data_IF_738725433616
#
_entry.id   IF_738725433616
#
_cell.length_a   1.000
_cell.length_b   1.000
_cell.length_c   1.000
_cell.angle_alpha   90.00
_cell.angle_beta   90.00
_cell.angle_gamma   90.00
#
_symmetry.space_group_name_H-M   'P 1'
#
loop_
_entity.id
_entity.type
_entity.pdbx_description
1 polymer ?
#
# COMPACT_ATOMS: atom_id res chain seq x y z
N UNK A 1 14.04 -12.58 -17.84
CA UNK A 1 14.59 -11.79 -16.88
C UNK A 1 14.12 -10.12 -16.65
N UNK A 2 13.46 -9.81 -15.73
CA UNK A 2 13.02 -8.52 -15.64
C UNK A 2 13.43 -7.98 -14.57
N UNK A 3 14.79 -6.64 -14.35
CA UNK A 3 14.58 -5.89 -13.75
C UNK A 3 13.34 -5.11 -13.00
N UNK A 4 13.06 -5.51 -11.79
CA UNK A 4 12.39 -4.66 -10.72
C UNK A 4 12.61 -3.96 -10.25
N UNK A 5 12.15 -2.88 -9.63
CA UNK A 5 12.30 -1.86 -8.40
C UNK A 5 11.14 -2.53 -7.60
N UNK A 6 11.55 -2.51 -6.23
CA UNK A 6 11.24 -2.98 -5.00
C UNK A 6 9.81 -1.44 -4.49
N UNK A 7 8.81 -1.66 -4.43
CA UNK A 7 7.69 -0.63 -3.83
C UNK A 7 8.20 -0.28 -2.85
N UNK A 8 8.97 -1.03 -1.73
CA UNK A 8 8.86 -1.24 -0.25
C UNK A 8 10.19 -0.42 -0.01
N UNK A 9 11.51 -1.28 -0.65
CA UNK A 9 13.32 -0.76 0.00
C UNK A 9 13.49 -0.17 -1.39
N UNK A 10 12.77 0.03 -2.41
CA UNK A 10 13.00 0.63 -3.69
C UNK A 10 14.68 -0.20 -4.07
N UNK A 11 14.90 -1.61 -3.91
CA UNK A 11 15.82 -1.74 -3.81
C UNK A 11 15.85 -2.68 -5.76
N UNK A 12 16.44 -2.63 -6.43
CA UNK A 12 16.51 -3.32 -7.78
C UNK A 12 16.74 -4.75 -7.72
N UNK A 13 15.75 -5.80 -7.97
CA UNK A 13 15.86 -7.42 -8.10
C UNK A 13 15.36 -7.90 -9.40
N UNK A 14 15.83 -8.83 -9.61
CA UNK A 14 15.45 -10.11 -10.94
C UNK A 14 14.43 -10.44 -10.40
N UNK A 15 13.61 -10.92 -11.37
CA UNK A 15 12.41 -11.61 -11.45
C UNK A 15 11.94 -11.98 -13.03
N UNK A 16 11.36 -13.49 -12.56
CA UNK A 16 10.90 -14.16 -13.45
C UNK A 16 9.73 -13.07 -14.74
N UNK A 17 8.66 -13.10 -13.73
CA UNK A 17 7.43 -11.92 -14.18
C UNK A 17 8.28 -10.08 -13.54
N UNK A 18 7.27 -9.45 -14.15
CA UNK A 18 7.10 -8.22 -13.60
C UNK A 18 6.54 -8.07 -12.09
N UNK A 19 7.55 -7.51 -11.39
CA UNK A 19 7.17 -7.82 -10.21
C UNK A 19 7.27 -6.59 -8.86
N UNK A 20 6.35 -5.87 -8.10
CA UNK A 20 6.52 -4.90 -7.24
C UNK A 20 7.38 -4.74 -6.33
N UNK A 21 6.81 -6.19 -5.85
CA UNK A 21 7.99 -6.25 -4.32
C UNK A 21 8.85 -7.42 -4.63
N UNK A 22 10.36 -7.38 -4.19
CA UNK A 22 11.35 -8.32 -3.77
C UNK A 22 10.84 -9.42 -3.08
N UNK A 23 11.19 -10.48 -2.76
CA UNK A 23 10.79 -11.57 -2.25
C UNK A 23 10.90 -11.55 -0.48
N UNK A 24 12.14 -10.49 0.15
CA UNK A 24 11.84 -10.32 1.32
C UNK A 24 11.01 -9.34 1.68
N UNK A 25 10.27 -7.99 0.58
CA UNK A 25 9.62 -7.33 1.23
C UNK A 25 8.24 -8.07 1.22
N UNK A 26 7.97 -9.15 0.28
CA UNK A 26 6.73 -10.23 -0.24
C UNK A 26 5.90 -10.51 1.54
N UNK A 27 6.44 -10.58 2.60
CA UNK A 27 6.02 -10.99 3.81
C UNK A 27 5.68 -9.57 4.43
N UNK A 28 6.83 -8.86 4.13
CA UNK A 28 6.09 -7.08 4.63
C UNK A 28 4.62 -6.99 4.12
N UNK A 29 4.87 -6.79 2.71
CA UNK A 29 3.35 -6.36 1.82
C UNK A 29 2.20 -7.17 2.51
N UNK A 30 2.33 -8.66 2.49
CA UNK A 30 0.98 -9.11 3.32
C UNK A 30 0.97 -8.95 5.02
N UNK A 31 2.20 -8.76 5.97
CA UNK A 31 2.33 -8.09 6.96
C UNK A 31 1.60 -6.22 7.13
N UNK A 32 1.97 -5.39 6.43
CA UNK A 32 1.34 -4.24 6.06
C UNK A 32 -0.23 -4.49 5.67
N UNK A 33 -0.46 -5.78 5.37
CA UNK A 33 -2.11 -5.45 4.57
C UNK A 33 -3.06 -6.18 5.62
N UNK A 34 -2.54 -6.77 6.74
CA UNK A 34 -2.72 -7.20 8.00
C UNK A 34 -2.87 -6.15 8.96
N UNK A 35 -2.07 -5.20 8.64
CA UNK A 35 -2.22 -4.08 9.63
C UNK A 35 -3.24 -2.80 9.22
N UNK A 36 -2.95 -2.88 8.29
CA UNK A 36 -3.74 -1.72 7.19
C UNK A 36 -5.71 -2.33 7.48
N UNK A 37 -5.88 -3.74 7.48
CA UNK A 37 -7.46 -4.12 7.63
C UNK A 37 -7.38 -4.09 9.25
N UNK A 38 -6.54 -4.38 9.95
CA UNK A 38 -6.76 -4.07 11.50
C UNK A 38 -6.83 -2.45 12.21
N UNK A 39 -6.20 -1.88 11.39
CA UNK A 39 -6.60 -0.62 11.60
C UNK A 39 -7.15 0.60 10.98
N UNK A 40 -7.87 -0.15 9.76
CA UNK A 40 -9.55 0.34 9.60
C UNK A 40 -10.51 -0.70 10.25
N UNK A 41 -10.40 -2.12 10.91
CA UNK A 41 -11.59 -1.80 11.87
C UNK A 41 -11.21 -1.38 13.16
N UNK A 42 -10.53 -0.72 13.29
CA UNK A 42 -10.31 -0.20 14.96
C UNK A 42 -10.72 1.43 14.09
N UNK A 43 -10.59 1.55 12.96
CA UNK A 43 -10.76 3.31 12.78
C UNK A 43 -10.99 3.31 11.08
N UNK A 44 -12.24 3.40 11.22
CA UNK A 44 -12.67 3.17 9.28
C UNK A 44 -13.07 4.39 8.94
N UNK A 45 -12.88 5.36 9.77
CA UNK A 45 -12.85 7.10 9.05
C UNK A 45 -11.45 7.06 8.80
N UNK A 46 -11.04 6.56 8.51
CA UNK A 46 -9.11 6.68 8.83
C UNK A 46 -8.67 7.30 7.33
N UNK A 47 -7.88 8.41 6.82
CA UNK A 47 -7.40 8.75 5.74
C UNK A 47 -5.82 7.78 5.48
N UNK A 48 -5.63 7.84 4.03
CA UNK A 48 -4.61 7.15 3.57
C UNK A 48 -3.28 8.00 4.05
N UNK A 49 -2.93 9.44 4.52
CA UNK A 49 -2.12 9.89 4.86
C UNK A 49 -1.97 9.53 6.64
N UNK A 50 -3.10 9.02 7.68
CA UNK A 50 -3.17 8.58 8.43
C UNK A 50 -2.61 7.26 8.40
N UNK A 51 -2.76 6.21 7.81
CA UNK A 51 -2.73 5.27 7.69
C UNK A 51 -1.12 4.91 7.22
N UNK A 52 -0.45 6.11 6.05
CA UNK A 52 0.91 5.87 5.66
C UNK A 52 1.54 6.29 6.63
N UNK A 53 1.39 7.78 7.52
CA UNK A 53 1.73 8.19 8.87
C UNK A 53 2.71 6.74 9.66
N UNK A 54 0.85 5.96 10.39
CA UNK A 54 1.30 4.89 10.87
C UNK A 54 1.75 3.39 10.91
N UNK A 55 1.79 3.00 9.55
CA UNK A 55 2.39 1.91 9.05
C UNK A 55 4.11 2.40 7.96
N UNK A 56 4.17 4.04 7.79
CA UNK A 56 5.11 4.39 7.36
C UNK A 56 5.13 3.78 5.89
N UNK A 57 4.10 3.42 5.06
CA UNK A 57 4.93 3.46 4.01
C UNK A 57 3.69 4.91 3.10
N UNK A 58 3.84 4.48 1.79
CA UNK A 58 3.40 5.73 1.19
C UNK A 58 1.98 5.99 0.61
N UNK A 59 1.32 6.90 1.15
CA UNK A 59 0.00 7.36 1.17
C UNK A 59 -0.39 6.82 -0.25
N UNK A 60 0.13 7.05 -1.79
CA UNK A 60 -0.01 6.56 -3.13
C UNK A 60 -0.14 5.37 -3.17
N UNK A 61 0.85 4.39 -2.35
CA UNK A 61 0.63 2.51 -2.26
C UNK A 61 -0.67 3.05 -1.19
N UNK A 62 -1.14 3.28 -0.46
CA UNK A 62 -2.44 3.01 0.34
C UNK A 62 -3.76 3.25 -0.44
N UNK A 63 -3.43 4.26 -1.19
CA UNK A 63 -4.70 4.54 -1.92
C UNK A 63 -5.11 3.54 -3.09
N UNK A 64 -3.36 2.40 -3.85
CA UNK A 64 -3.68 1.24 -4.09
C UNK A 64 -4.28 0.20 -3.80
N UNK A 65 -3.97 -0.06 -2.56
CA UNK A 65 -4.48 -0.88 -1.79
C UNK A 65 -6.09 -0.59 -1.71
N UNK A 66 -6.73 0.78 -1.56
CA UNK A 66 -8.13 0.99 -1.29
C UNK A 66 -8.81 0.58 -2.11
N UNK A 67 -7.59 1.23 -3.84
CA UNK A 67 -8.31 1.30 -5.12
C UNK A 67 -8.69 -0.38 -5.83
N UNK A 68 -7.63 -1.00 -5.34
CA UNK A 68 -8.00 -2.56 -5.63
C UNK A 68 -8.80 -3.22 -5.05
N UNK A 69 -10.04 -2.65 -4.48
CA UNK A 69 -11.44 -2.80 -4.07
C UNK A 69 -11.25 -4.00 -3.19
N UNK A 70 -10.17 -4.16 -2.27
CA UNK A 70 -10.02 -5.26 -1.11
C UNK A 70 -10.84 -4.78 0.29
N UNK A 71 -10.78 -4.18 0.36
CA UNK A 71 -11.33 -2.68 1.44
C UNK A 71 -12.62 -2.11 1.46
N UNK A 72 -13.96 -2.79 1.43
CA UNK A 72 -15.04 -2.25 1.83
C UNK A 72 -15.18 -0.81 2.38
N UNK A 73 -14.40 0.53 1.35
CA UNK A 73 -14.79 1.50 2.15
C UNK A 73 -15.90 2.02 2.26
N UNK A 74 -16.96 1.96 3.56
CA UNK A 74 -18.06 2.87 3.67
C UNK A 74 -17.32 4.16 3.59
N UNK A 75 -17.99 4.68 2.24
CA UNK A 75 -18.32 6.05 1.73
C UNK A 75 -17.74 7.22 2.09
N UNK A 76 -15.80 6.90 2.22
CA UNK A 76 -15.57 8.24 1.92
C UNK A 76 -15.15 8.71 0.92
N UNK A 77 -15.15 9.84 0.26
CA UNK A 77 -15.04 10.52 -0.95
C UNK A 77 -13.56 11.44 -0.82
N UNK A 78 -12.54 10.16 -1.12
CA UNK A 78 -11.23 11.03 -1.45
C UNK A 78 -10.87 11.86 -2.60
N UNK A 79 -11.08 12.77 -2.49
CA UNK A 79 -9.96 13.62 -3.33
C UNK A 79 -8.89 13.93 -2.99
N UNK A 80 -8.53 13.48 -4.65
CA UNK A 80 -7.10 13.42 -5.19
C UNK A 80 -6.47 14.94 -5.07
N UNK A 81 -6.34 15.69 -3.84
CA UNK A 81 -5.41 17.49 -3.90
C UNK A 81 -4.91 17.08 -5.14
N UNK A 82 -5.12 17.69 -6.02
CA UNK A 82 -4.12 18.15 -7.04
C UNK A 82 -2.52 19.19 -6.56
N UNK A 83 -1.62 18.30 -6.76
CA UNK A 83 -0.29 19.04 -7.37
C UNK A 83 -0.44 19.89 -8.01
N UNK A 84 -1.13 21.46 -7.44
CA UNK A 84 -0.82 22.49 -8.62
C UNK A 84 0.32 23.39 -7.21
#
# INVERSE_FOLDING_TARGET
MYTNLCKHCHKQFKSRFKAYSCNECRSKDEDYFDEIEAYLKEYPNSNALQISDALGITAYQVLNYLKEGRLNISRGRFERIGDE
#
